data_IF_777479466396
#
_entry.id   IF_777479466396
#
_cell.length_a   1.000
_cell.length_b   1.000
_cell.length_c   1.000
_cell.angle_alpha   90.00
_cell.angle_beta   90.00
_cell.angle_gamma   90.00
#
_symmetry.space_group_name_H-M   'P 1'
#
loop_
_entity.id
_entity.type
_entity.pdbx_description
1 polymer ?
#
# COMPACT_ATOMS: atom_id res chain seq x y z
N UNK A 1 -34.64 -3.52 -6.62
CA UNK A 1 -33.01 -3.89 -6.73
C UNK A 1 -32.32 -2.99 -7.36
N UNK A 2 -31.40 -2.31 -6.35
CA UNK A 2 -30.60 -1.66 -6.93
C UNK A 2 -28.96 -1.72 -7.54
N UNK A 3 -28.77 -2.00 -8.62
CA UNK A 3 -27.70 -2.31 -8.67
C UNK A 3 -25.92 -2.36 -8.01
N UNK A 4 -25.33 -3.07 -7.35
CA UNK A 4 -24.47 -2.62 -6.78
C UNK A 4 -23.51 -1.86 -7.73
N UNK A 5 -22.64 -0.51 -7.39
CA UNK A 5 -22.37 0.24 -8.30
C UNK A 5 -20.84 -1.10 -8.85
N UNK A 6 -20.66 -1.02 -9.81
CA UNK A 6 -19.69 -1.83 -10.89
C UNK A 6 -17.98 -1.42 -9.84
N UNK A 7 -17.70 -2.25 -9.15
CA UNK A 7 -16.70 -2.12 -8.82
C UNK A 7 -15.03 -1.68 -9.53
N UNK A 8 -14.58 -0.37 -10.13
CA UNK A 8 -13.14 -0.37 -10.92
C UNK A 8 -12.32 -2.05 -10.52
N UNK A 9 -12.22 -2.72 -11.86
CA UNK A 9 -11.53 -4.06 -12.06
C UNK A 9 -10.23 -3.95 -11.48
N UNK A 10 -9.42 -2.73 -10.50
CA UNK A 10 -8.36 -3.09 -9.68
C UNK A 10 -8.89 -2.67 -8.25
N UNK A 11 -9.69 -2.69 -8.24
CA UNK A 11 -9.86 -2.31 -6.22
C UNK A 11 -9.90 -3.60 -5.35
N UNK A 12 -10.19 -4.85 -5.88
CA UNK A 12 -9.99 -6.36 -5.54
C UNK A 12 -8.44 -6.25 -5.26
N UNK A 13 -7.85 -6.45 -6.94
CA UNK A 13 -6.64 -6.42 -6.75
C UNK A 13 -5.59 -5.68 -5.44
N UNK A 14 -5.96 -4.33 -5.79
CA UNK A 14 -5.76 -3.57 -4.54
C UNK A 14 -6.06 -4.05 -3.00
N UNK A 15 -6.76 -3.87 -2.91
CA UNK A 15 -6.94 -4.38 -1.53
C UNK A 15 -6.47 -5.58 -1.27
N UNK A 16 -6.58 -6.52 -2.21
CA UNK A 16 -5.42 -8.10 -1.94
C UNK A 16 -4.16 -7.56 -2.21
N UNK A 17 -3.46 -7.26 -2.61
CA UNK A 17 -1.96 -6.66 -2.49
C UNK A 17 -1.38 -5.65 -1.62
N UNK A 18 -2.27 -4.91 -0.90
CA UNK A 18 -2.56 -4.00 0.27
C UNK A 18 -2.29 -4.89 1.40
N UNK A 19 -3.08 -6.06 1.63
CA UNK A 19 -3.50 -7.42 2.70
C UNK A 19 -1.50 -8.20 2.76
N UNK A 20 -1.38 -8.45 1.64
CA UNK A 20 -0.26 -9.15 1.26
C UNK A 20 0.96 -7.99 1.43
N UNK A 21 0.88 -7.10 1.32
CA UNK A 21 2.20 -6.09 1.84
C UNK A 21 2.04 -6.15 3.26
N UNK A 22 0.70 -5.78 3.97
CA UNK A 22 -0.02 -5.78 5.31
C UNK A 22 0.86 -7.05 6.55
N UNK A 23 0.10 -8.25 5.13
CA UNK A 23 1.62 -9.85 6.31
C UNK A 23 2.71 -9.52 6.20
N UNK A 24 3.66 -9.36 4.88
CA UNK A 24 5.03 -9.40 4.83
C UNK A 24 5.43 -7.94 5.75
N UNK A 25 5.11 -6.94 6.14
CA UNK A 25 5.35 -5.79 7.12
C UNK A 25 5.01 -5.96 8.76
N UNK A 26 3.81 -6.41 8.97
CA UNK A 26 3.61 -6.87 10.29
C UNK A 26 3.69 -7.99 10.73
N UNK A 27 3.08 -9.10 10.18
CA UNK A 27 3.18 -10.10 10.45
C UNK A 27 4.16 -11.00 10.39
N UNK A 28 4.86 -10.63 9.39
CA UNK A 28 6.01 -11.20 9.26
C UNK A 28 5.99 -12.82 8.77
N UNK A 29 5.22 -12.65 7.71
CA UNK A 29 5.21 -14.06 7.05
C UNK A 29 5.88 -14.52 6.52
N UNK A 30 6.43 -16.06 6.89
CA UNK A 30 8.14 -16.35 5.93
C UNK A 30 7.91 -16.46 5.11
N UNK A 31 6.71 -17.64 4.21
CA UNK A 31 6.79 -17.69 2.59
C UNK A 31 6.79 -16.52 2.19
N UNK A 32 6.39 -14.93 2.66
CA UNK A 32 6.61 -13.96 1.54
C UNK A 32 7.74 -12.94 2.20
N UNK A 33 8.52 -13.66 3.12
CA UNK A 33 9.97 -13.10 3.03
C UNK A 33 10.85 -12.36 2.21
N UNK A 34 10.82 -12.85 1.28
CA UNK A 34 11.39 -12.27 -0.12
C UNK A 34 10.72 -11.59 -0.90
N UNK A 35 9.91 -10.73 -0.72
CA UNK A 35 8.89 -9.90 -1.12
C UNK A 35 9.04 -8.48 0.39
N UNK A 36 10.10 -8.53 1.28
CA UNK A 36 9.89 -7.49 1.77
C UNK A 36 10.90 -6.81 1.38
N UNK A 37 10.36 -5.64 2.19
CA UNK A 37 10.87 -3.69 0.77
C UNK A 37 11.69 -3.52 2.48
N UNK A 38 12.79 -2.95 2.41
CA UNK A 38 13.12 -2.03 3.23
C UNK A 38 12.61 -0.84 3.37
N UNK A 39 12.63 -0.23 5.02
CA UNK A 39 11.53 1.30 5.29
C UNK A 39 12.56 2.38 4.15
N UNK A 40 12.02 3.24 4.34
CA UNK A 40 12.64 4.21 3.76
C UNK A 40 13.47 4.85 4.92
N UNK A 41 14.45 4.96 4.71
CA UNK A 41 15.15 5.93 5.91
C UNK A 41 15.07 7.36 5.93
N UNK A 42 14.76 7.78 7.16
CA UNK A 42 14.73 9.79 7.15
C UNK A 42 15.88 9.62 6.57
N UNK A 43 16.46 10.80 5.87
CA UNK A 43 17.36 11.41 5.53
C UNK A 43 18.07 12.46 6.57
N UNK A 44 18.96 12.29 7.15
CA UNK A 44 19.23 13.70 8.17
C UNK A 44 19.12 14.84 8.01
N UNK A 45 19.51 15.22 6.62
CA UNK A 45 19.77 16.38 5.76
C UNK A 45 17.94 16.85 5.24
N UNK A 46 17.26 17.42 5.89
CA UNK A 46 15.99 17.59 5.43
C UNK A 46 15.98 18.74 4.55
N UNK A 47 16.49 18.64 3.37
CA UNK A 47 16.07 19.83 2.29
C UNK A 47 14.47 19.49 1.70
N UNK A 48 13.73 20.42 2.40
CA UNK A 48 12.70 21.17 2.47
C UNK A 48 11.60 20.22 2.24
N UNK A 49 10.35 19.91 3.50
CA UNK A 49 9.07 19.44 3.52
C UNK A 49 9.37 17.98 3.35
N UNK A 50 9.74 17.03 2.83
CA UNK A 50 10.15 15.94 2.96
C UNK A 50 9.48 15.00 4.40
N UNK A 51 8.43 14.97 4.99
CA UNK A 51 7.47 14.80 6.14
C UNK A 51 7.48 13.29 5.25
N UNK A 52 9.00 12.28 5.39
CA UNK A 52 8.56 11.06 5.52
C UNK A 52 8.09 10.58 6.44
N UNK A 53 6.91 10.05 6.56
CA UNK A 53 6.25 9.05 7.64
C UNK A 53 7.56 8.16 7.71
N UNK A 54 8.05 7.43 8.93
CA UNK A 54 8.81 6.40 9.31
C UNK A 54 8.30 4.96 8.43
N UNK A 55 7.33 4.53 7.54
CA UNK A 55 6.27 3.42 7.62
C UNK A 55 6.11 3.94 6.24
N UNK A 56 6.99 4.15 5.13
CA UNK A 56 6.96 4.22 3.70
C UNK A 56 8.08 3.32 3.53
N UNK A 57 8.19 2.50 2.08
CA UNK A 57 8.92 1.29 1.53
C UNK A 57 9.48 1.98 0.63
N UNK A 58 10.58 1.63 0.02
CA UNK A 58 11.76 2.12 -1.04
C UNK A 58 11.04 1.16 -1.83
N UNK A 59 10.84 2.06 -2.68
CA UNK A 59 10.53 1.43 -4.30
C UNK A 59 11.46 0.71 -5.04
N UNK A 60 11.04 -0.47 -5.49
CA UNK A 60 12.61 -0.93 -5.97
C UNK A 60 12.22 -0.49 -7.23
N UNK A 61 13.76 -0.01 -8.41
CA UNK A 61 13.35 0.71 -9.60
C UNK A 61 14.20 0.06 -10.31
N UNK A 62 13.65 -0.38 -11.78
CA UNK A 62 14.25 -1.30 -13.27
C UNK A 62 14.02 -0.34 -14.40
N UNK A 63 14.55 -0.16 -15.12
CA UNK A 63 13.92 0.25 -16.49
C UNK A 63 13.14 -0.21 -17.23
N UNK A 64 12.17 -1.67 -17.01
CA UNK A 64 11.61 -2.18 -17.87
C UNK A 64 10.30 -1.98 -17.59
N UNK A 65 9.44 -1.96 -18.12
CA UNK A 65 7.76 -1.87 -17.98
C UNK A 65 7.47 -3.00 -17.24
N UNK A 66 7.38 -4.27 -17.52
CA UNK A 66 7.05 -5.62 -16.95
C UNK A 66 7.79 -5.56 -15.48
N UNK A 67 8.70 -4.68 -14.83
CA UNK A 67 9.19 -4.70 -14.00
C UNK A 67 8.45 -3.71 -12.76
N UNK A 68 7.80 -2.31 -13.61
CA UNK A 68 7.04 -1.55 -12.89
C UNK A 68 5.51 -2.15 -12.91
N UNK A 69 4.88 -2.80 -13.81
CA UNK A 69 3.61 -3.58 -13.48
C UNK A 69 4.11 -4.93 -12.20
N UNK A 70 5.37 -5.11 -12.47
CA UNK A 70 4.98 -6.36 -11.18
C UNK A 70 4.57 -5.96 -10.00
N UNK A 71 4.65 -6.71 -8.93
CA UNK A 71 3.95 -6.80 -7.69
C UNK A 71 4.79 -5.35 -6.89
N UNK A 72 6.10 -5.89 -6.33
CA UNK A 72 6.93 -4.87 -5.75
C UNK A 72 7.08 -3.47 -5.99
N UNK A 73 6.95 -2.73 -7.18
CA UNK A 73 6.86 -1.60 -7.35
C UNK A 73 5.92 -1.21 -7.08
N UNK A 74 4.57 -1.92 -7.56
CA UNK A 74 3.11 -1.27 -7.90
C UNK A 74 2.98 -0.85 -5.94
N UNK A 75 2.79 -1.96 -5.38
CA UNK A 75 2.07 -1.96 -4.16
C UNK A 75 3.74 -1.31 -2.68
N UNK A 76 4.50 -0.98 -3.34
CA UNK A 76 5.56 -0.20 -2.44
C UNK A 76 4.78 1.27 -2.44
N UNK A 77 4.54 1.58 -4.02
CA UNK A 77 4.31 2.60 -4.07
C UNK A 77 2.70 3.14 -3.54
N UNK A 78 1.71 2.06 -3.93
CA UNK A 78 0.58 2.11 -3.26
C UNK A 78 0.40 2.19 -1.55
N UNK A 79 1.40 1.40 -0.84
CA UNK A 79 1.66 1.40 0.36
C UNK A 79 2.30 2.63 1.14
N UNK A 80 3.06 3.30 0.45
CA UNK A 80 3.59 4.70 0.41
C UNK A 80 2.60 5.70 0.66
N UNK A 81 1.53 5.21 -0.86
CA UNK A 81 0.33 6.44 -0.48
C UNK A 81 -0.44 6.43 0.92
N UNK A 82 -0.89 5.19 0.78
CA UNK A 82 -2.39 4.98 2.17
C UNK A 82 -1.20 5.05 3.44
N UNK A 83 0.15 5.39 3.70
CA UNK A 83 0.59 5.81 4.84
C UNK A 83 0.95 7.17 4.78
N UNK A 84 0.94 8.00 3.80
CA UNK A 84 0.85 9.35 3.94
C UNK A 84 -0.94 9.97 3.65
N UNK A 85 -1.60 9.77 3.39
CA UNK A 85 -3.07 10.24 3.40
C UNK A 85 -3.98 9.85 4.52
N UNK A 86 -3.14 8.27 5.46
CA UNK A 86 -4.20 7.64 6.31
C UNK A 86 -3.01 7.40 7.27
N UNK A 87 -3.53 6.68 9.13
CA UNK A 87 -3.12 5.83 9.60
C UNK A 87 -3.53 4.43 9.90
N UNK A 88 -4.13 4.07 8.84
CA UNK A 88 -4.88 2.80 8.55
C UNK A 88 -3.88 1.82 8.92
N UNK A 89 -2.52 1.94 8.57
CA UNK A 89 -1.39 1.10 8.66
C UNK A 89 -1.03 0.70 9.64
N UNK A 90 -1.76 1.54 10.94
CA UNK A 90 -1.23 0.98 12.39
C UNK A 90 -2.60 0.37 12.94
N UNK A 91 -3.25 -0.41 12.26
CA UNK A 91 -4.42 -1.39 12.21
C UNK A 91 -3.60 -2.29 12.85
N UNK A 92 -4.46 -2.87 14.24
CA UNK A 92 -4.14 -4.05 15.19
C UNK A 92 -4.19 -5.34 14.20
N UNK A 93 -5.40 -5.19 13.23
CA UNK A 93 -5.80 -6.36 12.67
C UNK A 93 -5.71 -6.40 11.19
N UNK A 94 -5.19 -7.62 10.88
CA UNK A 94 -6.08 -7.77 8.77
C UNK A 94 -6.63 -7.34 8.63
N UNK A 95 -7.78 -7.88 9.70
CA UNK A 95 -9.23 -7.57 9.38
C UNK A 95 -9.57 -5.74 9.19
N UNK A 96 -9.80 -5.40 10.37
CA UNK A 96 -9.61 -3.76 11.12
C UNK A 96 -8.63 -2.88 9.32
N UNK A 97 -7.43 -3.38 8.79
CA UNK A 97 -6.91 -2.90 7.91
C UNK A 97 -7.47 -3.59 6.44
N UNK A 98 -8.02 -4.43 6.17
CA UNK A 98 -8.54 -4.74 4.90
C UNK A 98 -9.87 -3.85 4.89
N UNK A 99 -10.84 -3.53 5.43
CA UNK A 99 -11.84 -2.61 5.77
C UNK A 99 -11.22 -1.24 5.51
N UNK A 100 -10.46 -0.73 6.08
CA UNK A 100 -10.17 0.41 5.93
C UNK A 100 -9.84 0.97 4.34
N UNK A 101 -9.02 0.35 3.88
CA UNK A 101 -8.20 -0.32 2.78
C UNK A 101 -9.69 -0.53 1.88
N UNK A 102 -10.55 -1.15 1.73
CA UNK A 102 -11.99 -1.06 0.86
C UNK A 102 -12.44 0.33 1.45
N UNK A 103 -12.49 1.06 2.26
CA UNK A 103 -12.96 2.19 2.35
C UNK A 103 -12.41 3.34 1.60
N UNK A 104 -11.05 3.60 1.66
CA UNK A 104 -10.34 4.27 0.89
C UNK A 104 -9.75 3.89 -0.05
N UNK A 105 -9.81 2.93 -0.65
CA UNK A 105 -10.21 2.49 -2.17
C UNK A 105 -11.76 2.83 -3.11
N UNK A 106 -12.89 2.60 -2.00
CA UNK A 106 -13.70 2.97 -2.74
C UNK A 106 -14.45 4.72 -2.95
N UNK A 107 -14.41 5.24 -4.51
CA UNK A 107 -14.65 6.45 -4.71
C UNK A 107 -16.12 6.81 -4.23
N UNK A 108 -14.80 8.00 -3.43
CA UNK A 108 -16.32 8.75 -2.69
C UNK A 108 -17.20 9.46 -3.84
N UNK A 109 -18.49 9.15 -4.28
CA UNK A 109 -18.71 9.48 -5.26
C UNK A 109 -18.66 11.25 -4.81
N UNK A 110 -17.99 11.52 -5.22
CA UNK A 110 -18.26 13.29 -6.07
C UNK A 110 -19.66 13.54 -7.04
N UNK A 111 -20.52 14.12 -6.13
CA UNK A 111 -21.53 15.03 -7.08
C UNK A 111 -20.98 16.02 -7.44
#
# INVERSE_FOLDING_TARGET
MQPSPLQPLQHRPDVAGLCVTYKILKQGAPHLATLRQPWVTPHPYSTRDAHKRDQQLIVPFARTETFFRSFLPRYSRLWSRIVRQTDIHQAATLHIFKCAVNAWLMPSGHN
#
